data_IF_042113990220
#
_entry.id   IF_042113990220
#
_cell.length_a   1.000
_cell.length_b   1.000
_cell.length_c   1.000
_cell.angle_alpha   90.00
_cell.angle_beta   90.00
_cell.angle_gamma   90.00
#
_symmetry.space_group_name_H-M   'P 1'
#
loop_
_entity.id
_entity.type
_entity.pdbx_description
1 polymer ?
#
# COMPACT_ATOMS: atom_id res chain seq x y z
N UNK A 1 0.61 -29.62 5.42
CA UNK A 1 -0.23 -29.29 4.69
C UNK A 1 0.26 -27.43 4.52
N UNK A 2 -0.45 -27.17 3.53
CA UNK A 2 -0.19 -25.53 3.05
C UNK A 2 -0.90 -24.53 3.96
N UNK A 3 -0.28 -23.30 4.29
CA UNK A 3 -1.13 -22.67 5.08
C UNK A 3 -1.56 -21.61 3.58
N UNK A 4 -1.44 -21.85 2.23
CA UNK A 4 -2.40 -21.03 1.93
C UNK A 4 -3.40 -20.97 1.91
N UNK A 5 -4.41 -22.35 2.00
CA UNK A 5 -5.35 -22.48 2.48
C UNK A 5 -6.12 -21.55 3.48
N UNK A 6 -5.65 -21.30 4.00
CA UNK A 6 -5.97 -20.73 5.66
C UNK A 6 -5.24 -19.00 5.43
N UNK A 7 -4.31 -18.30 4.65
CA UNK A 7 -3.85 -17.40 5.02
C UNK A 7 -3.34 -16.97 3.56
N UNK A 8 -3.01 -15.24 3.70
CA UNK A 8 -2.09 -15.08 2.07
C UNK A 8 -0.71 -15.59 1.87
N UNK A 9 -0.46 -16.50 3.11
CA UNK A 9 0.94 -17.31 2.62
C UNK A 9 1.50 -18.72 2.14
N UNK A 10 2.20 -18.61 1.13
CA UNK A 10 2.56 -20.17 0.63
C UNK A 10 3.42 -20.66 1.62
N UNK A 11 3.24 -21.53 2.77
CA UNK A 11 4.01 -22.13 3.73
C UNK A 11 3.75 -23.64 4.17
N UNK A 12 4.27 -24.59 3.08
CA UNK A 12 4.30 -25.92 3.18
C UNK A 12 4.99 -26.65 4.27
N UNK A 13 3.95 -27.32 5.45
CA UNK A 13 4.93 -27.98 5.90
C UNK A 13 4.56 -29.19 6.28
N UNK A 14 5.19 -30.00 7.11
CA UNK A 14 4.71 -31.50 7.62
C UNK A 14 4.31 -31.40 8.68
N UNK A 15 3.36 -32.11 9.27
CA UNK A 15 2.69 -32.81 10.34
C UNK A 15 2.68 -33.54 10.61
N UNK A 16 3.29 -34.14 11.94
CA UNK A 16 3.79 -35.77 12.13
C UNK A 16 2.45 -35.78 13.52
N UNK A 17 1.29 -36.44 13.35
CA UNK A 17 0.32 -36.60 14.48
C UNK A 17 -0.49 -37.77 14.51
N UNK A 18 -1.28 -38.22 15.88
CA UNK A 18 -1.85 -39.47 15.81
C UNK A 18 -4.04 -38.67 15.28
N UNK A 19 -3.36 -37.57 15.67
CA UNK A 19 -4.99 -36.61 15.67
C UNK A 19 -5.44 -36.92 14.30
N UNK A 20 -6.94 -37.50 14.20
CA UNK A 20 -7.61 -37.54 12.86
C UNK A 20 -8.08 -36.11 13.07
N UNK A 21 -7.70 -35.75 11.47
CA UNK A 21 -8.41 -33.91 11.33
C UNK A 21 -8.76 -33.70 9.88
N UNK A 22 -9.78 -33.28 9.09
CA UNK A 22 -10.03 -32.89 7.92
C UNK A 22 -9.25 -31.77 7.36
N UNK A 23 -8.37 -31.64 6.24
CA UNK A 23 -8.08 -30.74 5.58
C UNK A 23 -8.42 -29.44 5.48
N UNK A 24 -8.09 -28.18 6.20
CA UNK A 24 -8.76 -26.62 6.02
C UNK A 24 -8.97 -26.47 4.42
N UNK A 25 -10.61 -26.01 4.23
CA UNK A 25 -10.86 -25.36 3.02
C UNK A 25 -10.27 -24.62 2.97
N UNK A 26 -9.86 -24.17 1.35
CA UNK A 26 -9.33 -22.47 0.66
C UNK A 26 -10.25 -21.78 1.08
N UNK A 27 -9.67 -20.65 2.58
CA UNK A 27 -10.87 -19.54 2.30
C UNK A 27 -9.86 -17.76 1.49
N UNK A 28 -9.34 -18.37 0.35
CA UNK A 28 -9.03 -17.59 -0.53
C UNK A 28 -8.71 -16.26 -0.20
N UNK A 29 -7.85 -16.21 1.06
CA UNK A 29 -7.34 -14.98 1.28
C UNK A 29 -5.74 -14.62 0.60
N UNK A 30 -5.90 -13.93 0.22
CA UNK A 30 -4.74 -13.04 -1.16
C UNK A 30 -3.99 -11.86 -0.17
N UNK A 31 -2.87 -12.17 -0.61
CA UNK A 31 -2.08 -11.12 -0.23
C UNK A 31 -2.23 -9.29 -0.01
N UNK A 32 -3.21 -9.22 -0.76
CA UNK A 32 -3.47 -7.38 -1.28
C UNK A 32 -4.79 -7.53 0.33
N UNK A 33 -5.17 -8.49 0.87
CA UNK A 33 -6.70 -8.29 2.23
C UNK A 33 -5.63 -7.88 2.96
N UNK A 34 -4.54 -8.08 3.42
CA UNK A 34 -3.74 -8.41 4.38
C UNK A 34 -2.45 -7.10 4.62
N UNK A 35 -2.23 -6.70 3.55
CA UNK A 35 -1.91 -5.26 3.40
C UNK A 35 -2.07 -4.02 3.56
N UNK A 36 -1.35 -3.01 4.39
CA UNK A 36 -2.02 -1.97 5.02
C UNK A 36 -1.92 -1.04 3.89
N UNK A 37 -0.78 -0.70 3.07
CA UNK A 37 -0.90 -0.06 1.91
C UNK A 37 0.32 -0.55 1.30
N UNK A 38 -0.06 0.08 -0.40
CA UNK A 38 0.86 -0.45 -1.31
C UNK A 38 0.25 -1.38 -2.14
N UNK A 39 0.91 -1.85 -3.27
CA UNK A 39 0.92 -3.22 -4.59
C UNK A 39 1.55 -4.04 -4.24
N UNK A 40 1.22 -5.39 -4.42
CA UNK A 40 1.81 -6.84 -4.58
C UNK A 40 1.38 -7.09 -5.66
N UNK A 41 2.57 -8.25 -6.02
CA UNK A 41 3.03 -8.62 -7.55
C UNK A 41 2.14 -10.19 -7.68
N UNK A 42 1.45 -10.96 -6.23
CA UNK A 42 1.29 -11.91 -6.66
C UNK A 42 0.23 -12.32 -5.20
N UNK A 43 -0.95 -13.25 -5.51
CA UNK A 43 -1.49 -13.37 -4.09
C UNK A 43 -1.58 -14.16 -3.24
N UNK A 44 -0.42 -14.83 -3.24
CA UNK A 44 0.50 -15.63 -1.72
C UNK A 44 1.66 -15.15 -1.35
N UNK A 45 2.10 -14.73 -0.56
CA UNK A 45 3.62 -14.35 -0.41
C UNK A 45 3.89 -15.91 -0.17
N UNK A 46 5.53 -15.30 -0.27
CA UNK A 46 6.58 -16.13 -0.12
C UNK A 46 6.43 -16.71 1.65
N UNK A 47 7.08 -17.76 1.96
CA UNK A 47 6.78 -18.02 3.41
C UNK A 47 7.96 -17.50 3.80
N UNK A 48 7.48 -16.99 5.41
CA UNK A 48 8.10 -15.92 6.17
C UNK A 48 9.24 -16.81 7.00
N UNK A 49 10.75 -16.06 6.81
CA UNK A 49 11.75 -16.44 7.17
C UNK A 49 12.29 -16.25 9.02
N UNK A 50 12.67 -16.75 9.51
CA UNK A 50 13.13 -16.25 10.45
C UNK A 50 14.47 -14.57 11.15
N UNK A 51 14.85 -14.79 9.35
CA UNK A 51 15.87 -13.68 9.03
C UNK A 51 14.76 -12.65 8.03
N UNK A 52 13.46 -12.43 7.96
CA UNK A 52 13.14 -11.70 7.59
C UNK A 52 13.04 -9.88 8.06
N UNK A 53 14.11 -10.37 9.55
CA UNK A 53 13.99 -8.79 9.95
C UNK A 53 15.09 -8.22 9.38
N UNK A 54 16.02 -8.94 8.45
CA UNK A 54 17.28 -8.37 7.71
C UNK A 54 17.09 -7.58 6.63
N UNK A 55 15.52 -7.74 6.50
CA UNK A 55 14.78 -7.09 5.33
C UNK A 55 15.21 -8.00 3.89
N UNK A 56 14.84 -7.23 2.58
CA UNK A 56 15.00 -8.11 1.47
C UNK A 56 15.71 -6.94 0.30
N UNK A 57 15.60 -7.61 -0.89
CA UNK A 57 16.35 -6.82 -1.56
C UNK A 57 15.83 -7.22 -3.30
N UNK A 58 15.71 -6.60 -4.36
CA UNK A 58 14.81 -6.89 -5.53
C UNK A 58 15.70 -7.93 -6.30
N UNK A 59 16.50 -8.21 -5.93
CA UNK A 59 17.89 -9.36 -6.20
C UNK A 59 17.59 -10.67 -5.56
N UNK A 60 17.05 -10.38 -4.44
CA UNK A 60 16.61 -11.63 -3.69
C UNK A 60 15.45 -12.13 -3.63
N UNK A 61 14.30 -10.83 -4.30
CA UNK A 61 13.25 -11.31 -3.90
C UNK A 61 12.37 -11.92 -5.67
N UNK A 62 13.28 -11.04 -6.57
CA UNK A 62 13.02 -12.09 -7.85
C UNK A 62 13.64 -12.94 -8.59
N UNK A 63 15.07 -13.43 -8.12
CA UNK A 63 15.52 -14.69 -8.40
C UNK A 63 15.84 -15.63 -7.01
N UNK A 64 15.52 -15.56 -6.58
CA UNK A 64 15.39 -16.54 -4.87
C UNK A 64 14.46 -16.87 -4.12
N UNK A 65 13.12 -16.00 -4.92
CA UNK A 65 11.78 -15.95 -4.36
C UNK A 65 11.63 -15.97 -3.09
N UNK A 66 12.21 -15.22 -2.31
CA UNK A 66 11.97 -15.01 -1.08
C UNK A 66 12.15 -13.83 -0.60
N UNK A 67 11.70 -13.87 0.74
CA UNK A 67 11.55 -12.17 1.49
C UNK A 67 10.42 -11.38 0.65
N UNK A 68 8.91 -11.56 0.80
CA UNK A 68 7.95 -10.88 0.45
C UNK A 68 7.83 -9.28 0.13
N UNK A 69 8.06 -8.33 -0.87
CA UNK A 69 8.03 -7.22 -0.79
C UNK A 69 6.72 -6.88 -0.84
N UNK A 70 6.37 -5.27 -0.81
CA UNK A 70 5.26 -4.88 -1.23
C UNK A 70 5.38 -3.00 -1.92
N UNK A 71 4.95 -3.24 -3.11
CA UNK A 71 5.53 -2.06 -4.06
C UNK A 71 4.77 -0.99 -4.08
N UNK A 72 5.21 0.69 -4.11
CA UNK A 72 4.43 1.36 -4.36
C UNK A 72 4.23 2.02 -2.50
N UNK A 73 4.43 1.37 -1.77
CA UNK A 73 4.47 2.04 -0.55
C UNK A 73 6.13 3.20 -0.39
N UNK A 74 5.42 4.63 -0.68
CA UNK A 74 6.54 5.83 0.08
C UNK A 74 6.70 6.98 -0.41
N UNK A 75 7.51 7.73 -0.43
CA UNK A 75 7.62 9.10 -0.82
C UNK A 75 7.68 8.50 -2.37
N UNK A 76 7.25 8.90 -3.29
CA UNK A 76 7.71 8.83 -4.70
C UNK A 76 7.64 10.35 -5.19
N UNK A 77 9.04 10.44 -5.41
CA UNK A 77 9.89 11.36 -5.98
C UNK A 77 9.60 11.98 -7.20
N UNK A 78 9.27 12.58 -7.70
CA UNK A 78 8.93 12.66 -9.50
C UNK A 78 9.35 13.60 -10.28
N UNK A 79 9.90 14.87 -9.18
CA UNK A 79 10.99 16.30 -9.77
C UNK A 79 11.85 16.37 -8.81
N UNK A 80 12.22 17.43 -8.84
CA UNK A 80 13.30 18.63 -8.85
C UNK A 80 13.16 19.91 -9.02
N UNK A 81 12.43 20.88 -8.04
CA UNK A 81 12.08 21.99 -7.57
C UNK A 81 13.33 23.21 -7.99
N UNK A 82 13.45 24.17 -8.93
CA UNK A 82 14.76 25.01 -8.92
C UNK A 82 14.39 25.56 -8.08
N UNK A 83 15.20 25.60 -6.94
CA UNK A 83 15.20 26.16 -5.68
C UNK A 83 17.17 26.26 -5.18
N UNK A 84 17.16 27.32 -4.42
CA UNK A 84 19.18 27.06 -4.17
C UNK A 84 18.66 26.33 -2.46
N UNK A 85 19.88 26.03 -2.33
CA UNK A 85 19.89 25.07 -1.13
C UNK A 85 20.15 23.32 -1.33
N UNK A 86 19.68 22.65 -0.33
CA UNK A 86 20.02 21.14 -0.24
C UNK A 86 19.32 20.49 -0.82
N UNK A 87 19.56 19.14 -1.63
CA UNK A 87 18.84 18.30 -2.48
C UNK A 87 17.26 17.68 -1.41
N UNK A 88 17.40 17.66 -0.43
CA UNK A 88 16.06 17.23 0.31
C UNK A 88 14.93 18.37 0.22
N UNK A 89 15.16 19.47 0.13
CA UNK A 89 14.40 20.74 0.09
C UNK A 89 13.91 20.87 -1.43
N UNK A 90 14.49 20.56 -2.38
CA UNK A 90 14.07 20.73 -3.89
C UNK A 90 13.37 19.51 -4.39
N UNK A 91 13.36 18.31 -3.38
CA UNK A 91 12.55 17.22 -3.91
C UNK A 91 10.77 17.15 -4.09
N UNK A 92 10.47 16.90 -5.07
CA UNK A 92 9.01 16.95 -5.62
C UNK A 92 8.43 15.52 -5.67
N UNK A 93 7.58 15.49 -4.83
CA UNK A 93 6.48 13.86 -4.50
C UNK A 93 5.32 14.01 -5.37
N UNK A 94 4.91 12.42 -5.57
CA UNK A 94 3.25 12.34 -6.28
C UNK A 94 2.77 12.39 -4.97
N UNK A 95 1.01 12.39 -5.36
CA UNK A 95 0.50 12.72 -4.52
C UNK A 95 -0.39 11.38 -4.40
N UNK A 96 0.43 10.41 -4.95
CA UNK A 96 0.45 9.41 -4.97
C UNK A 96 1.45 8.24 -4.07
N UNK A 97 0.95 8.77 -2.86
CA UNK A 97 2.39 8.39 -1.77
C UNK A 97 2.17 8.40 -0.44
N UNK A 98 2.90 8.23 0.29
CA UNK A 98 3.31 8.50 1.59
C UNK A 98 3.94 9.53 1.70
N UNK A 99 3.60 10.83 2.43
CA UNK A 99 3.96 12.32 2.81
C UNK A 99 5.60 11.97 3.12
N UNK A 100 6.70 12.68 2.76
CA UNK A 100 7.64 12.49 4.10
C UNK A 100 7.55 13.05 5.28
N UNK A 101 8.35 12.76 6.50
CA UNK A 101 8.33 13.42 7.25
C UNK A 101 7.90 14.98 7.43
N UNK A 102 6.96 15.21 7.90
CA UNK A 102 6.80 16.57 8.31
C UNK A 102 7.52 17.41 8.83
N UNK A 103 8.21 17.93 8.80
CA UNK A 103 9.44 18.70 9.78
C UNK A 103 8.26 20.53 10.28
N UNK A 104 8.84 21.01 11.22
CA UNK A 104 8.59 22.07 11.98
C UNK A 104 8.04 23.21 10.87
N UNK A 105 8.07 23.07 9.89
CA UNK A 105 8.13 23.81 8.60
C UNK A 105 8.52 25.85 8.85
N UNK A 106 9.52 26.02 10.08
CA UNK A 106 9.93 27.36 9.99
C UNK A 106 10.72 28.15 8.64
N UNK A 107 9.88 27.99 7.40
CA UNK A 107 10.64 28.55 6.42
C UNK A 107 11.71 27.54 5.76
N UNK A 108 12.40 28.11 4.93
CA UNK A 108 13.71 27.46 4.38
C UNK A 108 13.28 26.43 2.98
N UNK A 109 11.93 26.47 2.47
CA UNK A 109 11.26 26.13 1.99
C UNK A 109 11.42 24.40 2.26
N UNK A 110 11.33 24.17 3.36
CA UNK A 110 11.43 22.54 4.32
C UNK A 110 9.87 21.86 3.95
N UNK A 111 9.11 22.63 3.45
CA UNK A 111 7.22 21.78 3.14
C UNK A 111 7.61 20.86 1.83
N UNK A 112 6.52 19.91 1.98
CA UNK A 112 6.88 18.83 0.98
C UNK A 112 6.07 19.62 0.42
N UNK A 113 6.95 19.71 -1.33
CA UNK A 113 6.36 19.57 -2.47
C UNK A 113 5.79 18.47 -3.17
N UNK A 114 4.43 18.54 -3.73
CA UNK A 114 3.80 18.05 -4.45
C UNK A 114 4.14 18.60 -6.38
N UNK A 115 3.55 17.00 -7.10
CA UNK A 115 3.56 17.57 -8.97
C UNK A 115 1.87 17.14 -8.79
N UNK A 116 1.59 18.49 -9.08
CA UNK A 116 -0.20 18.60 -9.46
C UNK A 116 -0.12 19.57 -10.77
N UNK A 117 -1.41 19.50 -11.62
CA UNK A 117 -1.87 20.12 -12.12
C UNK A 117 -2.58 21.70 -11.92
N UNK A 118 -2.53 22.80 -12.37
CA UNK A 118 -3.32 23.79 -12.17
C UNK A 118 -4.56 23.76 -12.99
N UNK A 119 -6.22 23.53 -12.08
CA UNK A 119 -7.09 23.34 -12.90
C UNK A 119 -8.06 24.66 -12.45
N UNK A 120 -8.99 24.90 -12.83
CA UNK A 120 -9.90 26.18 -12.83
C UNK A 120 -11.18 25.26 -12.96
N UNK A 121 -12.39 25.84 -12.15
CA UNK A 121 -13.82 25.76 -11.74
C UNK A 121 -14.17 26.55 -12.80
N UNK A 122 -14.88 26.55 -14.05
CA UNK A 122 -15.45 27.22 -14.86
C UNK A 122 -17.07 27.21 -15.04
N UNK A 123 -17.43 28.14 -15.10
CA UNK A 123 -19.55 27.76 -15.46
C UNK A 123 -19.46 27.29 -17.05
N UNK A 124 -20.11 26.79 -17.53
CA UNK A 124 -20.27 26.06 -18.75
C UNK A 124 -21.52 26.27 -19.52
N UNK A 125 -21.97 26.47 -20.72
CA UNK A 125 -23.16 26.08 -21.21
C UNK A 125 -22.85 24.82 -22.33
N UNK A 126 -23.23 23.76 -21.90
CA UNK A 126 -23.08 22.36 -22.37
C UNK A 126 -24.29 21.88 -22.85
N UNK A 127 -24.86 21.73 -24.09
CA UNK A 127 -25.81 20.97 -24.82
C UNK A 127 -26.00 19.23 -24.00
N UNK A 128 -27.26 19.30 -24.93
CA UNK A 128 -27.29 17.48 -24.64
C UNK A 128 -26.59 16.63 -24.64
N UNK A 129 -25.22 17.04 -25.66
CA UNK A 129 -24.56 16.04 -26.10
C UNK A 129 -23.47 16.18 -26.01
N UNK A 130 -23.50 17.03 -25.10
CA UNK A 130 -22.04 17.00 -24.32
C UNK A 130 -21.04 18.66 -25.29
N UNK A 131 -21.96 19.31 -26.03
CA UNK A 131 -21.09 20.19 -26.60
C UNK A 131 -21.20 21.49 -26.02
N UNK A 132 -20.07 22.37 -25.58
CA UNK A 132 -19.94 23.43 -25.25
C UNK A 132 -20.87 24.36 -26.57
N UNK A 133 -21.41 25.21 -25.77
CA UNK A 133 -22.58 26.41 -26.16
C UNK A 133 -22.43 27.63 -25.22
N UNK A 134 -21.10 28.22 -25.65
CA UNK A 134 -21.41 29.28 -24.01
C UNK A 134 -22.49 30.29 -24.64
N UNK A 135 -22.85 30.44 -26.51
CA UNK A 135 -23.44 31.59 -26.50
C UNK A 135 -24.74 31.35 -26.70
N UNK A 136 -25.24 30.12 -26.30
CA UNK A 136 -26.71 30.36 -26.28
C UNK A 136 -27.21 29.97 -24.59
N UNK A 137 -27.79 31.11 -24.60
CA UNK A 137 -28.04 31.67 -23.08
C UNK A 137 -29.12 30.60 -22.23
N UNK A 138 -30.50 30.37 -23.29
CA UNK A 138 -30.88 29.34 -22.77
C UNK A 138 -30.83 27.82 -22.26
N UNK A 139 -29.85 27.60 -22.65
CA UNK A 139 -28.83 26.87 -21.63
C UNK A 139 -28.03 26.88 -19.83
N UNK A 140 -28.35 26.27 -19.49
CA UNK A 140 -27.99 26.11 -17.67
C UNK A 140 -26.47 26.35 -17.60
N UNK A 141 -25.83 27.04 -16.92
CA UNK A 141 -24.50 27.05 -16.33
C UNK A 141 -24.47 25.75 -15.59
N UNK A 142 -23.69 25.05 -16.07
CA UNK A 142 -22.80 23.82 -15.55
C UNK A 142 -21.43 23.98 -15.26
N UNK A 143 -21.49 23.61 -13.70
CA UNK A 143 -19.65 24.19 -13.49
C UNK A 143 -18.78 22.76 -13.61
N UNK A 144 -17.99 23.28 -14.47
CA UNK A 144 -16.94 22.23 -15.50
C UNK A 144 -15.80 22.58 -14.73
N UNK A 145 -14.90 21.27 -14.42
CA UNK A 145 -13.24 21.40 -13.98
C UNK A 145 -12.20 21.35 -15.36
N UNK A 146 -11.94 22.57 -15.48
CA UNK A 146 -11.08 22.69 -17.02
C UNK A 146 -9.34 22.46 -15.96
N UNK A 147 -8.39 21.26 -16.39
CA UNK A 147 -7.26 20.82 -15.75
C UNK A 147 -6.54 21.89 -17.15
N UNK A 148 -5.37 22.36 -16.85
CA UNK A 148 -4.67 23.67 -17.74
C UNK A 148 -3.52 22.53 -18.34
N UNK A 149 -3.50 22.58 -19.70
CA UNK A 149 -2.71 22.06 -20.41
C UNK A 149 -1.02 22.46 -20.27
N UNK A 150 -0.76 23.38 -19.65
CA UNK A 150 0.34 24.04 -19.54
C UNK A 150 0.75 23.80 -18.06
N UNK A 151 2.00 24.09 -17.77
CA UNK A 151 2.88 24.14 -16.36
C UNK A 151 2.62 25.90 -15.56
N UNK A 152 1.82 26.73 -16.31
CA UNK A 152 1.52 27.84 -15.43
C UNK A 152 -0.19 27.77 -14.94
N UNK A 153 -0.57 27.84 -13.92
CA UNK A 153 -1.59 28.31 -13.50
C UNK A 153 -2.26 29.55 -14.40
N UNK A 154 -3.64 29.63 -14.33
CA UNK A 154 -4.23 30.73 -15.19
C UNK A 154 -4.40 31.56 -14.24
N UNK A 155 -4.57 33.32 -14.86
CA UNK A 155 -4.59 34.40 -13.76
C UNK A 155 -5.35 34.28 -12.90
N UNK A 156 -5.18 35.14 -11.81
CA UNK A 156 -5.81 34.54 -10.43
C UNK A 156 -6.97 35.65 -10.77
N UNK A 157 -8.31 35.23 -10.54
CA UNK A 157 -9.29 35.99 -10.72
C UNK A 157 -10.04 36.83 -9.36
N UNK A 158 -10.60 37.46 -9.04
CA UNK A 158 -11.09 38.27 -8.38
C UNK A 158 -11.86 36.84 -7.41
N UNK A 159 -12.35 36.08 -7.98
CA UNK A 159 -12.84 35.02 -7.49
C UNK A 159 -11.73 33.58 -6.86
N UNK A 160 -11.63 34.08 -5.66
CA UNK A 160 -10.75 32.83 -4.89
C UNK A 160 -10.68 31.32 -5.34
N UNK A 161 -12.03 31.12 -5.50
CA UNK A 161 -12.54 29.83 -5.71
C UNK A 161 -12.66 29.15 -7.07
N UNK A 162 -11.59 29.68 -7.95
CA UNK A 162 -11.81 29.08 -9.38
C UNK A 162 -11.10 28.39 -9.44
N UNK A 163 -9.72 28.80 -8.73
CA UNK A 163 -8.24 27.61 -9.20
C UNK A 163 -7.96 26.93 -8.17
N UNK A 164 -8.31 25.33 -8.39
CA UNK A 164 -7.93 24.12 -7.83
C UNK A 164 -6.23 23.60 -8.67
N UNK A 165 -6.39 22.69 -7.50
CA UNK A 165 -5.02 21.69 -7.67
C UNK A 165 -5.85 20.07 -8.13
N UNK A 166 -5.18 20.18 -9.14
CA UNK A 166 -5.75 18.25 -9.54
C UNK A 166 -4.68 17.49 -9.68
N UNK A 167 -4.67 16.27 -9.15
CA UNK A 167 -3.58 15.42 -9.40
C UNK A 167 -3.21 14.88 -10.67
N UNK A 168 -2.51 14.40 -11.32
CA UNK A 168 -1.74 14.52 -12.56
C UNK A 168 -2.67 13.01 -12.51
N UNK A 169 -3.52 13.01 -14.08
CA UNK A 169 -4.23 11.88 -14.47
C UNK A 169 -2.62 10.47 -14.84
N UNK A 170 -3.41 9.58 -14.16
CA UNK A 170 -2.18 8.38 -14.35
C UNK A 170 -1.54 8.48 -15.67
N UNK A 171 -0.32 8.28 -15.86
CA UNK A 171 0.35 7.74 -16.51
C UNK A 171 1.18 9.06 -17.24
N UNK A 172 0.92 10.03 -16.68
CA UNK A 172 0.95 11.49 -17.08
C UNK A 172 2.20 12.14 -16.21
N UNK A 173 3.50 10.98 -15.65
CA UNK A 173 5.04 12.18 -15.02
C UNK A 173 5.60 12.36 -16.00
N UNK A 174 6.44 13.19 -15.58
CA UNK A 174 7.65 13.51 -17.22
C UNK A 174 8.46 12.63 -16.39
N UNK A 175 8.97 12.04 -17.33
CA UNK A 175 10.15 11.31 -17.86
C UNK A 175 11.50 11.52 -17.31
N UNK A 176 11.53 12.81 -16.69
CA UNK A 176 12.65 13.65 -16.25
C UNK A 176 13.92 12.72 -15.45
N UNK A 177 13.39 11.86 -14.64
CA UNK A 177 14.36 11.22 -14.51
C UNK A 177 14.17 9.60 -15.03
N UNK A 178 14.92 9.51 -15.44
CA UNK A 178 15.34 7.66 -16.19
C UNK A 178 15.43 7.17 -15.30
N UNK A 179 14.94 5.53 -15.51
CA UNK A 179 15.02 4.60 -14.38
C UNK A 179 13.90 4.88 -12.84
N UNK A 180 12.81 4.90 -13.22
CA UNK A 180 11.87 4.46 -12.23
C UNK A 180 12.23 3.69 -11.02
N UNK A 181 13.09 4.15 -9.70
CA UNK A 181 13.58 3.41 -8.77
C UNK A 181 11.85 3.08 -7.73
N UNK A 182 12.14 1.48 -8.62
CA UNK A 182 11.18 0.65 -7.83
C UNK A 182 11.10 0.87 -6.65
N UNK A 183 10.07 1.46 -6.36
CA UNK A 183 9.89 1.91 -4.45
C UNK A 183 8.91 1.16 -3.78
N UNK A 184 10.19 -0.19 -2.95
CA UNK A 184 9.63 -1.29 -2.22
C UNK A 184 9.60 -1.16 -0.85
N UNK A 185 9.09 -1.88 0.11
CA UNK A 185 9.67 -1.99 1.14
C UNK A 185 9.35 -3.38 1.62
N UNK A 186 9.59 -4.07 3.09
CA UNK A 186 9.31 -5.29 3.33
C UNK A 186 8.10 -5.31 4.16
N UNK A 187 7.19 -6.61 4.49
CA UNK A 187 5.81 -6.35 5.20
C UNK A 187 6.00 -5.67 7.07
N UNK A 188 5.97 -4.97 7.58
CA UNK A 188 5.15 -4.72 8.21
C UNK A 188 5.63 -5.64 9.76
N UNK A 189 5.88 -6.07 10.77
CA UNK A 189 5.20 -6.53 11.71
C UNK A 189 3.94 -7.31 11.48
N UNK A 190 3.18 -6.43 11.82
CA UNK A 190 1.77 -5.80 11.72
C UNK A 190 1.06 -6.87 10.68
N UNK A 191 1.56 -6.76 9.24
CA UNK A 191 0.84 -7.81 8.36
C UNK A 191 1.54 -8.91 8.49
N UNK A 192 3.03 -9.51 8.93
CA UNK A 192 3.45 -10.71 9.28
C UNK A 192 2.81 -11.43 10.68
N UNK A 193 1.80 -10.75 11.09
CA UNK A 193 1.21 -11.48 12.07
C UNK A 193 0.12 -11.97 11.19
N UNK A 194 -0.75 -10.91 10.94
CA UNK A 194 -1.78 -11.55 9.79
C UNK A 194 -1.62 -12.35 8.84
N UNK A 195 -0.24 -12.59 8.38
CA UNK A 195 -0.05 -14.35 7.20
C UNK A 195 0.21 -15.37 8.45
N UNK A 196 0.54 -14.78 9.66
CA UNK A 196 0.71 -16.11 10.37
C UNK A 196 -0.87 -16.00 11.04
N UNK A 197 -1.80 -15.55 10.83
CA UNK A 197 -3.25 -15.74 11.40
C UNK A 197 -3.10 -15.30 12.96
N UNK A 198 -2.64 -14.39 13.25
CA UNK A 198 -2.48 -14.06 15.01
C UNK A 198 -2.85 -12.62 14.89
N UNK A 199 -3.39 -11.78 16.13
CA UNK A 199 -3.71 -10.43 15.79
C UNK A 199 -2.67 -9.48 15.68
N UNK A 200 -3.55 -8.65 15.35
CA UNK A 200 -2.49 -7.37 14.87
C UNK A 200 -1.39 -7.01 16.11
N UNK A 201 -1.67 -6.53 17.12
CA UNK A 201 -0.87 -6.63 18.40
C UNK A 201 -0.29 -7.64 18.95
N UNK A 202 -0.30 -8.77 18.65
CA UNK A 202 0.39 -10.50 18.86
C UNK A 202 2.25 -9.79 19.12
N UNK A 203 2.80 -8.83 18.57
CA UNK A 203 4.05 -8.45 18.92
C UNK A 203 4.48 -7.35 19.64
N UNK A 204 3.40 -6.88 20.44
CA UNK A 204 3.03 -5.22 20.71
C UNK A 204 4.43 -5.29 21.80
N UNK A 205 4.21 -6.22 22.35
CA UNK A 205 5.74 -6.21 23.45
C UNK A 205 6.89 -6.40 23.09
N UNK A 206 7.55 -6.83 22.17
CA UNK A 206 8.63 -7.22 21.45
C UNK A 206 9.31 -6.50 20.53
N UNK A 207 10.75 -6.08 20.06
CA UNK A 207 10.91 -5.12 18.96
C UNK A 207 10.62 -5.44 17.84
N UNK A 208 10.49 -4.93 16.85
CA UNK A 208 10.28 -4.99 15.46
C UNK A 208 11.23 -6.68 15.20
N UNK A 209 12.88 -6.46 14.99
CA UNK A 209 13.44 -7.57 14.77
C UNK A 209 13.26 -9.01 15.81
N UNK A 210 13.22 -9.13 16.78
CA UNK A 210 12.40 -10.00 17.38
C UNK A 210 11.24 -10.33 17.18
N UNK A 211 9.65 -9.72 16.63
CA UNK A 211 8.71 -10.11 16.03
C UNK A 211 9.08 -10.89 15.01
N UNK A 212 9.63 -10.40 13.80
CA UNK A 212 10.03 -11.02 12.61
C UNK A 212 10.48 -12.51 13.23
N UNK A 213 11.35 -12.19 14.02
CA UNK A 213 12.37 -13.76 14.23
C UNK A 213 10.89 -14.67 14.61
N UNK A 214 10.16 -14.51 15.73
CA UNK A 214 9.24 -14.97 16.53
C UNK A 214 8.02 -15.75 14.65
N UNK A 215 7.63 -14.72 14.58
CA UNK A 215 6.68 -14.65 13.00
C UNK A 215 7.22 -15.62 12.24
N UNK A 216 8.25 -15.89 11.97
CA UNK A 216 9.21 -16.26 11.15
C UNK A 216 9.70 -18.23 11.27
N UNK A 217 9.57 -18.26 12.83
CA UNK A 217 9.80 -19.30 13.26
C UNK A 217 8.71 -20.30 13.58
N UNK A 218 7.77 -18.77 13.96
CA UNK A 218 6.29 -19.27 14.32
C UNK A 218 5.81 -20.57 13.19
N UNK A 219 4.44 -21.18 14.13
CA UNK A 219 3.32 -21.61 13.01
C UNK A 219 2.05 -21.05 12.28
N UNK A 220 1.35 -21.22 11.61
CA UNK A 220 0.03 -20.63 11.05
C UNK A 220 -0.79 -21.15 11.93
N UNK A 221 -1.31 -19.93 12.94
CA UNK A 221 -1.76 -20.64 14.28
C UNK A 221 -3.19 -21.16 13.40
N UNK A 222 -4.19 -20.49 12.31
CA UNK A 222 -5.27 -21.66 11.93
C UNK A 222 -4.91 -22.75 11.66
N UNK A 223 -3.79 -23.07 10.92
CA UNK A 223 -3.52 -24.65 10.37
C UNK A 223 -3.01 -25.37 11.62
N UNK A 224 -2.68 -25.19 12.78
CA UNK A 224 -3.04 -25.52 13.62
C UNK A 224 -3.81 -25.62 14.82
N UNK A 225 -4.68 -24.73 14.46
CA UNK A 225 -6.08 -25.08 15.03
C UNK A 225 -6.69 -26.07 14.38
N UNK A 226 -6.68 -26.26 13.05
CA UNK A 226 -7.47 -27.31 12.61
C UNK A 226 -6.89 -28.87 12.91
N UNK A 227 -5.84 -28.87 12.99
CA UNK A 227 -5.33 -29.99 13.45
C UNK A 227 -5.67 -30.33 15.15
N UNK A 228 -5.61 -28.87 15.87
CA UNK A 228 -5.91 -29.75 17.46
C UNK A 228 -7.69 -29.46 17.48
N UNK A 229 -8.89 -29.20 16.05
CA UNK A 229 -9.84 -29.84 16.31
C UNK A 229 -10.66 -31.32 16.61
N UNK A 230 -9.34 -31.60 15.84
CA UNK A 230 -9.67 -33.34 16.27
C UNK A 230 -9.33 -33.77 17.42
N UNK A 231 -8.88 -33.34 18.13
CA UNK A 231 -8.60 -33.45 19.72
C UNK A 231 -10.34 -33.47 20.17
N UNK A 232 -10.72 -32.14 19.68
CA UNK A 232 -12.34 -32.07 20.72
C UNK A 232 -13.25 -33.05 20.00
N UNK A 233 -13.63 -34.21 19.36
CA UNK A 233 -14.41 -34.78 19.06
C UNK A 233 -14.24 -36.07 19.81
N UNK A 234 -13.00 -36.34 20.85
CA UNK A 234 -12.62 -37.79 21.21
C UNK A 234 -11.77 -37.89 22.40
N UNK A 235 -12.29 -36.66 23.30
CA UNK A 235 -11.71 -36.22 24.85
C UNK A 235 -12.87 -35.38 25.60
N UNK A 236 -13.57 -36.28 25.98
CA UNK A 236 -14.47 -35.60 26.85
C UNK A 236 -13.88 -34.95 28.27
N UNK A 237 -12.61 -35.25 28.43
CA UNK A 237 -12.07 -34.30 29.70
C UNK A 237 -11.61 -32.98 29.17
N UNK A 238 -11.13 -32.63 28.15
CA UNK A 238 -11.28 -31.27 27.73
C UNK A 238 -12.49 -30.63 28.34
N UNK A 239 -13.68 -30.57 28.29
CA UNK A 239 -14.87 -30.09 28.75
C UNK A 239 -14.91 -29.94 30.17
N UNK A 240 -14.26 -30.59 30.93
CA UNK A 240 -14.06 -30.11 32.37
C UNK A 240 -12.97 -29.11 32.69
N UNK A 241 -11.97 -28.61 32.05
CA UNK A 241 -10.80 -27.82 31.80
C UNK A 241 -11.38 -26.10 31.50
N UNK A 242 -12.39 -25.96 30.86
CA UNK A 242 -13.19 -24.68 29.99
C UNK A 242 -14.17 -24.02 30.82
#
# INVERSE_FOLDING_TARGET
INSALVSAQRRVRMYITDIEFNMPEDRNIVLKDIIECGCVDRNKSYCLDANYWKGGNLKMYFEKSRRQLVFGDGCHQVGVADLKGYDIIKRVYSVEGKCPTLTTMQGGHREPKILCNSASITGRRIDSNGVRKDDDTNLPIVQTLEVSKSDKARCLSTLTKDTVVSPLPEGRYPDAYGEHKLHWRKLTVKECCRLQTLPDDYCKSVSNSQGYKMLGNGWNNETIKCILKGLTTDYEWIKELA
#
